data_IF_529239432100
#
_entry.id   IF_529239432100
#
_cell.length_a   1.000
_cell.length_b   1.000
_cell.length_c   1.000
_cell.angle_alpha   90.00
_cell.angle_beta   90.00
_cell.angle_gamma   90.00
#
_symmetry.space_group_name_H-M   'P 1'
#
loop_
_entity.id
_entity.type
_entity.pdbx_description
1 polymer ?
#
# COMPACT_ATOMS: atom_id res chain seq x y z
N UNK A 1 -5.61 -17.70 -10.21
CA UNK A 1 -6.39 -16.93 -9.93
C UNK A 1 -5.61 -15.44 -9.91
N UNK A 2 -5.60 -14.64 -10.14
CA UNK A 2 -4.46 -12.96 -9.88
C UNK A 2 -5.13 -12.42 -8.54
N UNK A 3 -3.83 -12.47 -8.02
CA UNK A 3 -3.75 -11.88 -5.86
C UNK A 3 -4.67 -10.53 -6.58
N UNK A 4 -4.88 -10.34 -6.17
CA UNK A 4 -5.80 -8.68 -5.30
C UNK A 4 -5.36 -7.75 -4.19
N UNK A 5 -4.54 -7.56 -4.02
CA UNK A 5 -4.18 -7.01 -2.56
C UNK A 5 -5.26 -5.73 -1.85
N UNK A 6 -6.01 -5.37 -2.48
CA UNK A 6 -6.79 -4.00 -2.66
C UNK A 6 -8.11 -4.14 -3.39
N UNK A 7 -9.17 -5.01 -1.98
CA UNK A 7 -10.42 -5.20 -2.09
C UNK A 7 -11.20 -4.50 -1.79
N UNK A 8 -11.68 -3.60 -2.41
CA UNK A 8 -12.85 -2.16 -1.89
C UNK A 8 -13.02 -1.15 -2.61
N UNK A 9 -14.11 -0.78 -2.26
CA UNK A 9 -15.18 0.67 -2.91
C UNK A 9 -13.99 1.59 -2.91
N UNK A 10 -13.18 2.23 -1.93
CA UNK A 10 -12.03 3.02 -1.89
C UNK A 10 -10.91 3.05 -1.76
N UNK A 11 -10.61 1.80 -1.90
CA UNK A 11 -8.47 1.22 -1.88
C UNK A 11 -8.95 0.96 -3.05
N UNK A 12 -7.63 1.58 -3.44
CA UNK A 12 -7.83 1.48 -5.54
C UNK A 12 -6.28 0.92 -5.83
N UNK A 13 -5.13 1.11 -5.18
CA UNK A 13 -3.84 0.94 -5.71
C UNK A 13 -2.75 0.59 -4.43
N UNK A 14 -2.41 -0.62 -4.90
CA UNK A 14 -1.42 -1.20 -3.93
C UNK A 14 -0.08 -0.33 -4.20
N UNK A 15 0.59 0.23 -2.94
CA UNK A 15 1.46 1.24 -2.88
C UNK A 15 2.63 0.68 -1.69
N UNK A 16 4.14 1.11 -1.62
CA UNK A 16 5.16 0.50 -0.64
C UNK A 16 5.17 2.05 -0.35
N UNK A 17 4.72 2.25 1.23
CA UNK A 17 4.85 3.31 1.87
C UNK A 17 5.59 3.45 3.04
N UNK A 18 6.50 4.62 3.41
CA UNK A 18 6.90 4.89 4.51
C UNK A 18 6.25 5.11 5.79
N UNK A 19 6.14 4.28 6.66
CA UNK A 19 5.32 4.74 8.19
C UNK A 19 5.51 5.97 8.42
N UNK A 20 5.19 7.30 8.88
CA UNK A 20 5.30 8.06 9.50
C UNK A 20 5.10 7.55 11.08
N UNK A 21 5.97 8.37 11.77
CA UNK A 21 5.85 8.32 13.43
C UNK A 21 4.05 7.94 14.24
N UNK A 22 3.69 8.96 13.32
CA UNK A 22 2.41 9.68 14.16
C UNK A 22 1.34 8.43 13.79
N UNK A 23 1.46 7.65 12.67
CA UNK A 23 0.58 6.66 12.34
C UNK A 23 -0.60 7.17 11.33
N UNK A 24 -0.87 8.17 10.81
CA UNK A 24 -1.84 9.15 10.89
C UNK A 24 -1.83 9.05 8.85
N UNK A 25 -0.76 9.06 8.17
CA UNK A 25 -0.54 9.80 7.02
C UNK A 25 0.50 8.99 6.45
N UNK A 26 0.03 8.29 5.58
CA UNK A 26 1.51 7.90 4.44
C UNK A 26 1.64 8.51 3.33
N UNK A 27 2.53 9.64 3.61
CA UNK A 27 2.42 11.02 2.80
C UNK A 27 3.68 10.69 2.18
N UNK A 28 4.37 9.68 1.86
CA UNK A 28 5.40 9.04 1.26
C UNK A 28 5.52 7.52 0.89
N UNK A 29 4.49 7.59 0.08
CA UNK A 29 3.88 6.05 -1.09
C UNK A 29 4.27 6.27 -2.15
N UNK A 30 4.85 5.11 -3.23
CA UNK A 30 4.67 4.90 -4.41
C UNK A 30 4.49 3.31 -5.03
N UNK A 31 4.33 3.36 -6.21
CA UNK A 31 3.60 1.68 -6.57
C UNK A 31 4.49 0.90 -6.50
N UNK A 32 4.45 -0.24 -6.00
CA UNK A 32 5.69 -1.28 -6.12
C UNK A 32 6.42 -1.49 -7.47
N UNK A 33 7.49 -2.30 -6.45
CA UNK A 33 8.29 -2.14 -7.83
C UNK A 33 7.97 -2.88 -9.02
N UNK A 34 7.21 -4.03 -8.56
CA UNK A 34 6.24 -5.11 -9.52
C UNK A 34 4.88 -5.26 -9.04
N UNK A 35 3.96 -6.43 -10.15
CA UNK A 35 2.69 -6.55 -9.55
C UNK A 35 2.77 -7.17 -8.71
N UNK A 36 1.82 -6.92 -7.19
CA UNK A 36 2.02 -8.32 -6.83
C UNK A 36 1.04 -9.53 -6.87
N UNK A 37 1.98 -10.99 -6.55
CA UNK A 37 1.27 -12.40 -7.02
C UNK A 37 1.29 -12.85 -5.99
N UNK A 38 1.26 -12.44 -4.42
CA UNK A 38 1.11 -12.64 -3.20
C UNK A 38 1.03 -12.07 -2.00
N UNK A 39 0.33 -12.08 -1.03
CA UNK A 39 0.73 -11.17 0.62
C UNK A 39 2.14 -11.40 0.54
N UNK A 40 2.56 -12.20 0.90
CA UNK A 40 4.38 -12.64 1.15
C UNK A 40 5.06 -11.67 0.27
N UNK A 41 4.99 -12.24 -1.38
CA UNK A 41 5.49 -11.71 -2.37
C UNK A 41 5.36 -10.13 -2.25
N UNK A 42 4.33 -9.27 -2.13
CA UNK A 42 4.08 -7.70 -2.01
C UNK A 42 4.73 -7.57 -0.62
N UNK A 43 4.54 -8.29 0.36
CA UNK A 43 5.21 -7.11 1.55
C UNK A 43 6.84 -7.71 1.80
N UNK A 44 7.24 -8.36 1.15
CA UNK A 44 9.10 -8.56 0.77
C UNK A 44 9.31 -7.62 -0.42
N UNK A 45 8.69 -7.49 -1.37
CA UNK A 45 8.36 -6.05 -2.20
C UNK A 45 8.74 -4.54 -1.82
N UNK A 46 7.88 -4.90 -0.78
CA UNK A 46 8.27 -3.35 -0.45
C UNK A 46 9.35 -3.33 1.14
N UNK A 47 9.83 -4.06 1.46
CA UNK A 47 10.37 -4.21 2.67
C UNK A 47 12.11 -4.31 1.65
N UNK A 48 12.36 -4.94 0.62
CA UNK A 48 13.22 -4.40 -0.35
C UNK A 48 13.14 -3.12 -0.83
N UNK A 49 12.34 -2.58 -1.09
CA UNK A 49 12.03 -1.00 -1.36
C UNK A 49 12.75 -0.44 -0.33
N UNK A 50 13.61 -0.29 0.85
CA UNK A 50 14.14 0.62 1.69
C UNK A 50 13.05 0.65 2.57
N UNK A 51 12.69 -0.97 3.36
CA UNK A 51 12.07 -1.12 4.33
C UNK A 51 10.89 -0.80 4.63
N UNK A 52 10.09 -0.13 3.55
CA UNK A 52 8.44 0.27 3.38
C UNK A 52 7.72 -1.17 3.56
N UNK A 53 6.18 -0.27 3.87
CA UNK A 53 5.13 -1.21 4.39
C UNK A 53 4.20 -0.96 3.01
N UNK A 54 3.80 -2.53 2.58
CA UNK A 54 2.92 -2.51 2.14
C UNK A 54 1.71 -2.01 2.09
N UNK A 55 0.75 -1.42 1.72
CA UNK A 55 -0.47 -0.48 1.59
C UNK A 55 -1.34 -0.61 0.37
N UNK A 56 -2.48 -0.83 1.21
CA UNK A 56 -4.04 -0.28 -0.22
C UNK A 56 -4.23 1.21 0.05
N UNK A 57 -3.65 1.83 -0.82
CA UNK A 57 -4.60 3.65 -0.82
C UNK A 57 -5.29 3.88 -1.84
N UNK A 58 -5.75 5.19 -1.01
CA UNK A 58 -6.72 5.91 -2.18
C UNK A 58 -6.41 7.27 -1.93
N UNK A 59 -6.54 8.44 -2.97
CA UNK A 59 -6.40 9.74 -2.67
C UNK A 59 -7.53 10.15 -1.92
N UNK A 60 -7.80 10.80 -0.61
CA UNK A 60 -9.04 11.44 -0.50
C UNK A 60 -9.71 12.28 -1.31
N UNK A 61 -11.03 12.01 -1.32
CA UNK A 61 -12.08 13.01 -2.07
C UNK A 61 -11.53 14.38 -2.18
N UNK A 62 -11.08 14.70 -0.84
CA UNK A 62 -10.02 16.10 -0.68
C UNK A 62 -8.67 16.37 -1.46
N UNK A 63 -7.95 15.63 -2.16
CA UNK A 63 -6.89 15.62 -2.51
C UNK A 63 -6.08 16.14 -1.47
N UNK A 64 -6.20 16.18 -0.03
CA UNK A 64 -5.29 16.67 1.23
C UNK A 64 -4.31 15.46 1.72
N UNK A 65 -4.96 14.02 1.71
CA UNK A 65 -4.18 12.99 2.02
C UNK A 65 -4.65 11.46 1.45
N UNK A 66 -3.29 10.66 1.61
CA UNK A 66 -3.85 9.44 1.23
C UNK A 66 -4.19 8.77 2.21
N UNK A 67 -5.35 8.36 2.46
CA UNK A 67 -5.70 7.20 2.84
C UNK A 67 -5.60 5.59 3.04
N UNK A 68 -4.53 4.85 3.57
CA UNK A 68 -4.54 3.60 3.58
C UNK A 68 -4.80 2.45 4.47
N UNK A 69 -5.38 1.42 3.91
CA UNK A 69 -4.99 0.49 4.78
C UNK A 69 -4.07 -0.95 4.44
N UNK A 70 -4.01 -2.28 5.57
CA UNK A 70 -3.24 -2.51 4.75
C UNK A 70 -4.21 -3.77 4.08
N UNK A 71 -3.11 -4.65 3.17
CA UNK A 71 -3.23 -4.90 1.99
C UNK A 71 -4.36 -6.53 2.53
N UNK A 72 -4.86 -7.49 1.49
CA UNK A 72 -5.27 -8.36 1.72
C UNK A 72 -4.14 -9.49 2.28
N UNK A 73 -4.25 -10.20 3.67
CA UNK A 73 -3.30 -11.51 3.88
C UNK A 73 -2.03 -10.86 4.52
N UNK A 74 -1.74 -9.53 4.32
CA UNK A 74 -0.59 -9.06 5.27
C UNK A 74 -1.21 -8.70 6.88
#
# INVERSE_FOLDING_TARGET
DSYDPCTGLLQKSPQCCNTDILGVANLDCHGPPSVPTSPSQFQASCVADGGRSARCCTLSLLGLALVCTDPVGI
#
